data_IF_921748874743
#
_entry.id   IF_921748874743
#
_cell.length_a   1.000
_cell.length_b   1.000
_cell.length_c   1.000
_cell.angle_alpha   90.00
_cell.angle_beta   90.00
_cell.angle_gamma   90.00
#
_symmetry.space_group_name_H-M   'P 1'
#
loop_
_entity.id
_entity.type
_entity.pdbx_description
1 polymer ?
#
# COMPACT_ATOMS: atom_id res chain seq x y z
N UNK A 1 29.59 -28.12 -3.08
CA UNK A 1 28.22 -27.66 -2.67
C UNK A 1 28.81 -26.08 -1.64
N UNK A 2 27.99 -25.45 -1.41
CA UNK A 2 28.35 -24.17 -0.84
C UNK A 2 27.69 -24.86 0.82
N UNK A 3 28.37 -24.82 1.65
CA UNK A 3 28.20 -25.11 2.88
C UNK A 3 28.38 -24.11 3.85
N UNK A 4 27.78 -24.05 4.86
CA UNK A 4 28.56 -22.41 5.89
C UNK A 4 29.44 -22.83 6.57
N UNK A 5 30.52 -21.80 6.67
CA UNK A 5 31.54 -21.73 7.64
C UNK A 5 31.05 -21.71 9.03
N UNK A 6 30.33 -20.90 9.17
CA UNK A 6 29.83 -20.10 10.45
C UNK A 6 28.36 -19.65 10.28
N UNK A 7 27.49 -19.63 11.87
CA UNK A 7 25.95 -19.86 11.87
C UNK A 7 26.12 -18.68 13.01
N UNK A 8 25.58 -17.56 13.18
CA UNK A 8 24.90 -17.09 14.40
C UNK A 8 24.44 -18.01 15.63
N UNK A 9 24.98 -17.81 16.46
CA UNK A 9 23.63 -18.60 17.89
C UNK A 9 22.22 -18.14 17.63
N UNK A 10 22.04 -16.77 17.28
CA UNK A 10 20.98 -16.66 17.47
C UNK A 10 19.91 -17.55 16.53
N UNK A 11 20.15 -18.42 15.42
CA UNK A 11 19.72 -19.21 14.97
C UNK A 11 18.59 -20.05 15.58
N UNK A 12 19.09 -20.19 16.86
CA UNK A 12 18.64 -21.21 18.06
C UNK A 12 17.37 -20.13 18.30
N UNK A 13 17.35 -19.05 18.38
CA UNK A 13 16.03 -18.62 18.62
C UNK A 13 14.67 -18.43 17.39
N UNK A 14 15.95 -18.09 16.44
CA UNK A 14 15.28 -17.87 14.97
C UNK A 14 14.55 -19.06 14.59
N UNK A 15 15.26 -20.49 14.66
CA UNK A 15 14.57 -21.54 13.79
C UNK A 15 14.50 -22.57 14.57
N UNK A 16 15.07 -22.28 16.03
CA UNK A 16 14.48 -23.56 17.05
C UNK A 16 16.02 -24.94 16.46
N UNK A 17 16.84 -24.47 15.95
CA UNK A 17 18.10 -25.37 15.24
C UNK A 17 19.60 -24.69 15.90
N UNK A 18 20.49 -25.32 16.47
CA UNK A 18 21.72 -25.14 16.54
C UNK A 18 22.64 -24.91 15.37
N UNK A 19 23.65 -23.77 15.84
CA UNK A 19 24.87 -23.73 14.65
C UNK A 19 25.00 -24.79 14.40
N UNK A 20 25.74 -26.08 15.37
CA UNK A 20 26.24 -27.06 14.65
C UNK A 20 25.66 -27.60 13.37
N UNK A 21 23.95 -27.91 13.61
CA UNK A 21 23.23 -28.52 12.98
C UNK A 21 22.64 -27.91 11.42
N UNK A 22 22.46 -26.27 11.58
CA UNK A 22 22.83 -25.52 10.55
C UNK A 22 23.69 -25.35 9.64
N UNK A 23 25.07 -25.91 10.04
CA UNK A 23 26.56 -26.22 9.49
C UNK A 23 26.24 -27.56 8.43
N UNK A 24 25.81 -28.38 9.67
CA UNK A 24 25.51 -29.93 8.84
C UNK A 24 24.94 -30.66 8.23
N UNK A 25 23.78 -29.82 8.42
CA UNK A 25 22.35 -30.01 7.43
C UNK A 25 22.28 -28.88 6.73
N UNK A 26 22.10 -28.91 5.06
CA UNK A 26 22.17 -27.71 4.36
C UNK A 26 20.59 -27.02 4.61
N UNK A 27 20.61 -25.87 5.40
CA UNK A 27 19.39 -24.65 5.32
C UNK A 27 18.45 -24.75 4.47
N UNK A 28 18.26 -25.09 2.97
CA UNK A 28 18.13 -25.58 1.97
C UNK A 28 16.65 -26.59 2.55
N UNK A 29 16.98 -27.62 3.45
CA UNK A 29 15.92 -28.19 4.31
C UNK A 29 14.96 -27.28 4.43
N UNK A 30 15.08 -26.37 5.26
CA UNK A 30 14.76 -25.47 6.33
C UNK A 30 13.70 -24.17 4.95
N UNK A 31 13.78 -24.55 4.21
CA UNK A 31 13.05 -23.47 3.08
C UNK A 31 11.65 -24.53 2.57
N UNK A 32 10.42 -23.42 2.26
CA UNK A 32 9.15 -23.59 1.83
C UNK A 32 9.81 -23.88 0.48
N UNK A 33 8.84 -24.88 -0.03
CA UNK A 33 8.88 -25.19 -1.34
C UNK A 33 9.02 -23.85 -2.82
N UNK A 34 8.09 -22.87 -2.37
CA UNK A 34 8.23 -21.73 -3.46
C UNK A 34 9.65 -21.48 -2.60
N UNK A 35 9.90 -20.95 -1.82
CA UNK A 35 11.71 -20.49 -1.07
C UNK A 35 12.32 -20.86 -1.41
N UNK A 36 12.53 -22.29 -1.95
CA UNK A 36 13.40 -23.33 -2.50
C UNK A 36 14.06 -23.47 -4.24
N UNK A 37 12.37 -22.73 -4.54
CA UNK A 37 12.70 -22.34 -6.40
C UNK A 37 13.41 -20.98 -6.45
N UNK A 38 13.25 -19.70 -5.48
CA UNK A 38 13.24 -18.76 -5.67
C UNK A 38 15.09 -19.01 -4.97
N UNK A 39 15.25 -19.39 -4.18
CA UNK A 39 16.99 -19.89 -4.12
C UNK A 39 17.62 -20.22 -5.09
N UNK A 40 17.05 -20.88 -5.71
CA UNK A 40 17.74 -22.18 -6.98
C UNK A 40 18.10 -21.50 -7.86
N UNK A 41 17.26 -20.47 -8.05
CA UNK A 41 17.18 -19.21 -9.15
C UNK A 41 18.03 -18.29 -9.03
N UNK A 42 18.21 -17.63 -7.53
CA UNK A 42 19.19 -16.78 -7.21
C UNK A 42 20.85 -17.97 -7.35
N UNK A 43 20.83 -19.04 -6.81
CA UNK A 43 21.65 -19.66 -6.94
C UNK A 43 22.67 -19.97 -8.35
N UNK A 44 21.56 -20.31 -8.97
CA UNK A 44 22.25 -20.57 -11.03
C UNK A 44 22.58 -19.16 -11.80
N UNK A 45 22.26 -18.06 -11.26
CA UNK A 45 22.13 -16.60 -11.56
C UNK A 45 24.20 -16.20 -10.90
N UNK A 46 24.21 -16.93 -9.89
CA UNK A 46 25.35 -16.14 -9.35
C UNK A 46 26.50 -17.49 -9.88
N UNK A 47 25.97 -18.69 -10.04
CA UNK A 47 27.11 -19.74 -10.02
C UNK A 47 27.60 -19.15 -12.45
N UNK A 48 26.57 -18.44 -12.55
CA UNK A 48 26.25 -18.40 -14.04
C UNK A 48 27.58 -17.22 -14.41
N UNK A 49 27.39 -16.00 -13.34
CA UNK A 49 28.13 -15.16 -13.49
C UNK A 49 29.47 -15.57 -12.91
N UNK A 50 30.05 -16.15 -11.95
CA UNK A 50 31.45 -16.34 -11.63
C UNK A 50 31.85 -17.47 -12.91
N UNK A 51 30.96 -17.94 -13.68
CA UNK A 51 31.55 -18.80 -14.64
C UNK A 51 31.54 -17.68 -15.76
N UNK A 52 30.98 -16.80 -15.78
CA UNK A 52 31.30 -15.89 -17.05
C UNK A 52 32.24 -15.08 -17.24
N UNK A 53 32.66 -14.96 -15.41
CA UNK A 53 33.82 -13.74 -15.07
C UNK A 53 33.48 -12.79 -14.83
N UNK A 54 31.93 -12.30 -15.30
CA UNK A 54 31.05 -11.30 -15.04
C UNK A 54 31.07 -11.19 -13.30
N UNK A 55 31.18 -9.61 -12.53
CA UNK A 55 30.99 -9.23 -11.38
C UNK A 55 28.96 -9.64 -11.24
N UNK A 56 28.88 -10.12 -9.61
CA UNK A 56 27.76 -10.70 -9.41
C UNK A 56 27.35 -9.16 -8.12
N UNK A 57 26.18 -8.59 -8.59
CA UNK A 57 25.66 -7.47 -7.62
C UNK A 57 26.09 -7.92 -6.42
N UNK A 58 27.19 -6.72 -5.44
CA UNK A 58 27.71 -6.71 -4.35
C UNK A 58 26.96 -7.70 -3.14
N UNK A 59 25.64 -6.89 -3.13
CA UNK A 59 24.37 -6.82 -2.35
C UNK A 59 23.55 -7.12 -3.45
N UNK A 60 22.58 -8.15 -2.63
CA UNK A 60 21.46 -8.92 -2.94
C UNK A 60 20.51 -8.68 -1.98
N UNK A 61 19.44 -8.88 -2.11
CA UNK A 61 18.14 -8.97 -1.08
C UNK A 61 17.07 -10.02 -1.70
N UNK A 62 17.14 -10.88 -0.70
CA UNK A 62 16.14 -11.83 -0.87
C UNK A 62 15.33 -12.52 0.00
N UNK A 63 13.78 -12.57 -0.27
CA UNK A 63 12.95 -12.70 0.51
C UNK A 63 12.56 -14.44 0.79
N UNK A 64 12.65 -15.16 2.06
CA UNK A 64 12.54 -16.19 1.98
C UNK A 64 11.69 -16.75 3.15
N UNK A 65 10.60 -17.59 3.05
CA UNK A 65 10.11 -18.18 4.19
C UNK A 65 10.69 -19.53 4.79
N UNK A 66 10.69 -19.88 5.81
CA UNK A 66 11.64 -21.19 6.41
C UNK A 66 10.97 -21.51 7.30
N UNK A 67 10.94 -22.63 7.71
CA UNK A 67 10.28 -23.89 8.11
C UNK A 67 11.11 -24.14 9.49
N UNK A 68 10.03 -23.28 10.48
CA UNK A 68 11.01 -23.54 11.81
C UNK A 68 10.82 -24.95 12.63
N UNK A 69 11.90 -24.98 13.39
CA UNK A 69 11.46 -26.98 14.43
C UNK A 69 10.30 -26.86 14.65
N UNK A 70 9.55 -25.82 15.18
CA UNK A 70 8.24 -26.33 15.95
C UNK A 70 7.33 -26.53 14.96
N UNK A 71 7.30 -26.55 13.61
CA UNK A 71 6.44 -26.26 12.45
C UNK A 71 5.52 -25.23 11.65
N UNK A 72 5.97 -24.25 12.62
CA UNK A 72 5.74 -22.92 12.14
C UNK A 72 6.29 -22.28 10.77
N UNK A 73 6.08 -21.46 10.36
CA UNK A 73 7.06 -21.02 9.33
C UNK A 73 7.91 -19.57 9.97
N UNK A 74 8.50 -18.94 9.50
CA UNK A 74 9.33 -17.65 9.34
C UNK A 74 9.63 -17.16 8.29
N UNK A 75 8.86 -15.63 8.47
CA UNK A 75 9.15 -15.16 7.21
C UNK A 75 10.21 -14.30 7.03
N UNK A 76 11.22 -14.07 6.28
CA UNK A 76 12.45 -13.82 6.22
C UNK A 76 12.80 -12.35 4.77
N UNK A 77 13.92 -11.53 5.08
CA UNK A 77 14.35 -10.68 4.70
C UNK A 77 16.33 -11.11 4.84
N UNK A 78 16.61 -11.18 3.50
CA UNK A 78 18.44 -11.76 3.81
C UNK A 78 19.03 -10.67 2.69
N UNK A 79 19.77 -10.23 3.74
CA UNK A 79 20.83 -9.09 2.48
C UNK A 79 21.94 -10.56 2.64
N UNK A 80 22.60 -10.50 1.24
CA UNK A 80 23.60 -11.02 0.77
C UNK A 80 24.72 -10.31 0.40
N UNK A 81 25.78 -10.52 0.88
CA UNK A 81 27.01 -9.78 0.46
C UNK A 81 27.62 -10.71 0.03
N UNK A 82 28.14 -11.03 -1.30
CA UNK A 82 28.87 -11.22 -2.24
C UNK A 82 30.78 -10.98 -1.55
N UNK A 83 31.82 -12.17 -1.37
CA UNK A 83 32.73 -11.55 -1.15
C UNK A 83 33.91 -12.40 -1.90
N UNK A 84 34.48 -11.25 -2.49
CA UNK A 84 35.46 -11.45 -3.22
C UNK A 84 37.28 -11.64 -2.47
N UNK A 85 37.72 -12.04 -3.43
CA UNK A 85 39.43 -12.05 -3.18
C UNK A 85 40.10 -10.49 -3.21
N UNK A 86 41.25 -10.60 -3.00
CA UNK A 86 42.23 -9.44 -3.89
C UNK A 86 42.36 -9.84 -5.57
N UNK A 87 42.50 -10.52 -6.02
CA UNK A 87 41.92 -10.76 -7.43
C UNK A 87 40.72 -11.18 -7.99
N UNK A 88 39.60 -10.12 -7.84
CA UNK A 88 38.07 -10.10 -7.44
C UNK A 88 37.89 -12.07 -7.99
N UNK A 89 38.38 -12.68 -7.33
CA UNK A 89 37.68 -14.01 -7.81
C UNK A 89 36.62 -14.33 -6.47
N UNK A 90 35.60 -15.14 -6.77
CA UNK A 90 35.06 -15.52 -5.69
C UNK A 90 35.53 -16.27 -4.83
N UNK A 91 35.11 -15.58 -3.36
CA UNK A 91 35.73 -16.47 -2.55
C UNK A 91 34.31 -16.32 -1.30
N UNK A 92 33.23 -16.32 -1.47
CA UNK A 92 32.33 -16.44 -0.53
C UNK A 92 31.23 -15.28 -0.58
N UNK A 93 30.22 -16.45 0.54
CA UNK A 93 28.66 -15.58 0.62
C UNK A 93 28.34 -14.68 2.13
N UNK A 94 28.39 -13.72 2.44
CA UNK A 94 27.49 -13.52 3.58
C UNK A 94 26.24 -13.08 3.45
N UNK A 95 25.70 -13.40 4.42
CA UNK A 95 24.16 -13.55 4.63
C UNK A 95 23.94 -13.13 5.90
N UNK A 96 23.33 -11.93 6.21
CA UNK A 96 22.40 -11.14 7.32
C UNK A 96 20.83 -11.51 7.26
N UNK A 97 20.32 -12.52 8.02
CA UNK A 97 19.01 -12.73 7.87
C UNK A 97 17.92 -11.77 8.75
N UNK A 98 16.89 -10.97 8.85
CA UNK A 98 15.87 -10.65 9.69
C UNK A 98 14.47 -11.30 9.27
N UNK A 99 14.25 -11.66 10.73
CA UNK A 99 12.74 -12.04 11.24
C UNK A 99 11.85 -10.57 10.36
N UNK A 100 10.41 -10.68 9.32
CA UNK A 100 9.81 -10.09 8.94
C UNK A 100 8.74 -10.41 9.44
N UNK A 101 8.26 -11.82 9.75
CA UNK A 101 7.05 -12.34 10.17
C UNK A 101 6.11 -11.28 10.88
N UNK A 102 6.30 -10.86 12.19
CA UNK A 102 5.39 -9.14 12.80
C UNK A 102 5.27 -8.20 11.70
N UNK A 103 6.06 -7.73 10.69
CA UNK A 103 6.19 -6.92 10.17
C UNK A 103 5.05 -7.32 8.78
N UNK A 104 4.97 -8.34 8.04
CA UNK A 104 4.17 -8.75 7.14
C UNK A 104 2.99 -8.61 7.79
N UNK A 105 2.67 -9.81 9.14
CA UNK A 105 1.59 -9.96 9.70
C UNK A 105 0.70 -8.30 10.05
N UNK A 106 1.35 -7.30 10.36
CA UNK A 106 0.94 -6.04 10.43
C UNK A 106 0.78 -5.26 9.27
N UNK A 107 1.40 -5.58 8.21
CA UNK A 107 0.79 -5.40 7.26
C UNK A 107 -0.11 -6.15 6.24
N UNK A 108 -0.46 -7.15 6.24
CA UNK A 108 -1.44 -7.93 5.72
C UNK A 108 -3.07 -7.27 6.85
N UNK A 109 -2.55 -7.21 7.71
CA UNK A 109 -3.52 -7.02 9.02
C UNK A 109 -4.26 -5.87 8.26
N UNK A 110 -3.94 -4.72 8.37
CA UNK A 110 -3.75 -3.42 8.09
C UNK A 110 -4.74 -3.17 6.62
N UNK A 111 -4.15 -3.84 5.33
CA UNK A 111 -4.24 -3.92 4.20
C UNK A 111 -5.92 -4.70 4.70
N UNK A 112 -6.22 -5.77 5.16
CA UNK A 112 -7.13 -6.33 5.39
C UNK A 112 -8.07 -5.47 5.95
N UNK A 113 -7.96 -4.87 7.15
CA UNK A 113 -8.88 -3.26 7.45
C UNK A 113 -9.09 -2.66 6.72
N UNK A 114 -8.44 -2.10 5.90
CA UNK A 114 -8.66 -0.83 4.81
C UNK A 114 -9.56 -0.87 3.98
N UNK A 115 -9.16 -2.79 3.49
CA UNK A 115 -10.46 -3.60 2.30
C UNK A 115 -11.22 -3.45 3.29
N UNK A 116 -11.79 -4.15 4.24
CA UNK A 116 -13.04 -3.53 5.03
C UNK A 116 -13.79 -2.44 4.85
N UNK A 117 -13.17 -1.97 5.21
CA UNK A 117 -13.18 -0.21 5.52
C UNK A 117 -13.68 0.75 4.23
N UNK A 118 -12.90 0.09 2.78
CA UNK A 118 -13.94 0.28 2.22
C UNK A 118 -15.17 -0.17 1.38
N UNK A 119 -14.91 -1.59 1.49
CA UNK A 119 -16.33 -1.99 1.01
C UNK A 119 -17.60 -1.38 2.57
N UNK A 120 -16.91 -1.25 3.26
CA UNK A 120 -18.23 -1.01 4.42
C UNK A 120 -18.69 0.59 4.01
N UNK A 121 -17.53 1.89 3.83
CA UNK A 121 -18.25 2.78 3.26
C UNK A 121 -18.80 2.52 1.82
N UNK A 122 -18.26 1.52 0.74
CA UNK A 122 -19.26 1.75 -0.32
C UNK A 122 -20.51 1.14 -0.27
N UNK A 123 -21.22 0.05 0.41
CA UNK A 123 -22.19 -0.13 0.64
C UNK A 123 -23.10 1.16 1.06
N UNK A 124 -22.54 1.68 2.67
CA UNK A 124 -23.03 2.75 3.70
C UNK A 124 -23.58 3.93 2.90
N UNK A 125 -22.57 4.32 1.63
CA UNK A 125 -22.80 5.33 0.86
C UNK A 125 -23.97 5.09 -0.12
N UNK A 126 -23.75 4.23 -0.25
CA UNK A 126 -25.36 3.11 -1.59
C UNK A 126 -26.41 3.50 -0.78
N UNK A 127 -26.43 3.09 0.25
CA UNK A 127 -27.81 2.82 1.08
C UNK A 127 -28.22 4.20 1.43
N UNK A 128 -27.24 5.26 1.81
CA UNK A 128 -27.47 7.01 2.24
C UNK A 128 -28.19 7.57 1.05
N UNK A 129 -27.37 7.42 -0.03
CA UNK A 129 -28.13 8.16 -1.28
C UNK A 129 -29.09 7.74 -2.05
N UNK A 130 -29.98 6.36 -1.56
CA UNK A 130 -31.02 5.54 -2.01
C UNK A 130 -31.75 6.44 -0.92
N UNK A 131 -31.73 6.67 0.46
CA UNK A 131 -32.55 7.67 0.90
C UNK A 131 -32.85 8.52 0.77
N UNK A 132 -31.84 9.59 0.61
CA UNK A 132 -31.64 10.86 0.15
C UNK A 132 -32.49 10.94 -1.13
N UNK A 133 -32.56 9.91 -2.20
CA UNK A 133 -33.03 9.78 -3.47
C UNK A 133 -34.72 9.57 -2.89
N UNK A 134 -35.16 8.97 -1.98
CA UNK A 134 -36.29 8.70 -1.80
C UNK A 134 -36.88 10.45 -0.99
N UNK A 135 -36.11 10.79 0.12
CA UNK A 135 -36.24 11.67 0.54
C UNK A 135 -36.39 13.04 -0.19
N UNK A 136 -35.98 13.38 -1.13
CA UNK A 136 -35.94 13.99 -2.06
C UNK A 136 -37.33 14.27 -3.19
N UNK A 137 -37.80 12.63 -3.44
CA UNK A 137 -38.47 12.55 -4.02
C UNK A 137 -39.98 12.82 -3.40
N UNK A 138 -40.02 12.54 -2.50
CA UNK A 138 -41.08 13.10 -1.10
C UNK A 138 -41.26 14.52 -1.12
N UNK A 139 -40.20 14.69 -1.19
CA UNK A 139 -40.34 16.40 -0.78
C UNK A 139 -40.49 17.11 -2.19
N UNK A 140 -40.32 16.89 -3.63
CA UNK A 140 -40.94 17.12 -4.80
C UNK A 140 -42.36 16.66 -5.01
N UNK A 141 -42.95 15.59 -4.40
CA UNK A 141 -44.34 15.42 -4.04
C UNK A 141 -45.19 16.28 -3.34
N UNK A 142 -44.21 16.66 -1.97
CA UNK A 142 -45.65 17.64 -1.01
C UNK A 142 -45.43 18.51 -1.42
N UNK A 143 -44.43 19.54 -2.80
CA UNK A 143 -44.37 20.98 -3.11
C UNK A 143 -45.50 20.46 -4.07
N UNK A 144 -46.12 19.80 -4.66
CA UNK A 144 -47.17 19.98 -5.20
C UNK A 144 -48.43 19.92 -5.03
N UNK A 145 -48.76 19.72 -3.65
CA UNK A 145 -49.62 19.79 -2.51
C UNK A 145 -50.21 21.38 -2.59
N UNK A 146 -49.85 22.30 -3.10
CA UNK A 146 -49.92 23.76 -2.77
C UNK A 146 -49.45 23.78 -1.31
N UNK A 147 -48.63 23.64 -0.68
CA UNK A 147 -48.42 23.48 0.92
C UNK A 147 -48.65 25.10 1.22
N UNK A 148 -49.13 25.63 2.43
CA UNK A 148 -48.92 26.97 2.92
C UNK A 148 -47.21 27.56 3.25
N UNK A 149 -47.50 28.97 2.73
CA UNK A 149 -46.17 28.94 2.90
C UNK A 149 -44.83 28.76 3.85
N UNK A 150 -45.46 28.98 5.36
CA UNK A 150 -44.79 28.27 6.50
C UNK A 150 -44.14 26.84 5.96
N UNK A 151 -45.05 25.90 5.54
CA UNK A 151 -44.85 24.38 5.01
C UNK A 151 -43.79 24.92 4.07
N UNK A 152 -44.10 25.69 2.93
CA UNK A 152 -43.04 25.86 2.01
C UNK A 152 -41.89 25.86 2.39
N UNK A 153 -41.69 26.75 3.67
CA UNK A 153 -40.12 27.47 3.74
C UNK A 153 -39.51 25.82 4.52
N UNK A 154 -40.18 25.35 5.33
CA UNK A 154 -40.12 24.13 5.88
C UNK A 154 -39.30 23.06 4.58
N UNK A 155 -40.04 22.73 3.68
CA UNK A 155 -39.82 21.73 2.58
C UNK A 155 -38.51 22.01 2.27
N UNK A 156 -38.37 23.28 1.92
CA UNK A 156 -36.50 24.11 1.53
C UNK A 156 -35.51 24.13 2.39
N UNK A 157 -35.96 23.88 3.54
CA UNK A 157 -34.89 23.79 4.57
C UNK A 157 -34.83 22.39 4.37
N UNK A 158 -35.66 21.03 4.49
CA UNK A 158 -35.42 20.13 4.55
C UNK A 158 -34.29 20.05 3.28
N UNK A 159 -35.14 20.36 2.11
CA UNK A 159 -34.38 20.35 0.53
C UNK A 159 -32.92 20.25 0.68
N UNK A 160 -32.41 21.78 1.25
CA UNK A 160 -30.83 22.36 1.20
C UNK A 160 -29.93 21.38 2.63
N UNK A 161 -31.23 20.87 3.52
CA UNK A 161 -30.06 20.18 4.58
C UNK A 161 -29.48 18.39 3.78
N UNK A 162 -30.78 18.05 3.20
CA UNK A 162 -30.46 16.90 2.20
C UNK A 162 -29.40 16.89 0.98
N UNK A 163 -29.28 18.16 0.05
CA UNK A 163 -28.18 18.17 -0.48
C UNK A 163 -27.33 18.51 -0.28
N UNK A 164 -26.85 18.82 0.91
CA UNK A 164 -25.61 19.25 1.86
C UNK A 164 -25.18 18.00 2.25
N UNK A 165 -26.16 17.09 2.74
CA UNK A 165 -25.73 15.53 3.30
C UNK A 165 -24.96 14.83 1.92
N UNK A 166 -25.73 15.05 1.21
CA UNK A 166 -25.16 14.52 -0.41
C UNK A 166 -24.37 14.42 -1.00
N UNK A 167 -24.28 15.70 -0.50
CA UNK A 167 -22.88 16.48 -1.16
C UNK A 167 -21.03 16.17 -0.33
N UNK A 168 -21.57 15.70 1.24
CA UNK A 168 -20.80 15.23 2.23
C UNK A 168 -20.36 13.69 1.79
N UNK A 169 -21.77 13.35 1.39
CA UNK A 169 -21.19 11.83 1.51
C UNK A 169 -21.00 11.58 -0.07
N UNK A 170 -21.17 11.93 -0.92
CA UNK A 170 -20.42 11.95 -1.97
C UNK A 170 -18.82 12.01 -2.10
N UNK A 171 -18.64 13.12 -1.43
CA UNK A 171 -17.12 13.64 -0.89
C UNK A 171 -16.27 12.65 -0.33
N UNK A 172 -16.81 11.83 0.62
CA UNK A 172 -16.17 10.84 1.47
C UNK A 172 -15.22 9.77 0.26
N UNK A 173 -16.05 9.36 -1.17
CA UNK A 173 -16.03 8.78 -2.14
C UNK A 173 -14.29 9.08 -2.94
N UNK A 174 -13.88 10.31 -2.91
CA UNK A 174 -12.71 11.22 -3.59
C UNK A 174 -11.85 11.13 -2.19
N UNK A 175 -12.46 11.12 -0.87
CA UNK A 175 -11.38 11.08 0.02
C UNK A 175 -10.59 9.46 0.12
N UNK A 176 -11.36 8.36 -0.28
CA UNK A 176 -11.14 7.06 -0.35
C UNK A 176 -9.96 6.91 -1.48
N UNK A 177 -10.33 7.12 -2.17
CA UNK A 177 -9.53 7.60 -3.62
C UNK A 177 -8.03 8.54 -3.16
N UNK A 178 -7.59 9.34 -2.36
CA UNK A 178 -6.64 10.11 -2.50
C UNK A 178 -5.30 9.52 -1.36
N UNK A 179 -4.41 9.68 -2.14
CA UNK A 179 -3.10 9.24 -2.11
C UNK A 179 -3.05 7.90 -2.87
N UNK A 180 -4.08 7.47 -3.64
CA UNK A 180 -4.28 5.70 -4.18
C UNK A 180 -3.14 6.13 -5.92
N UNK A 181 -3.17 7.08 -6.17
CA UNK A 181 -2.18 7.52 -7.58
C UNK A 181 -1.40 7.74 -6.99
N UNK A 182 0.00 7.44 -7.36
CA UNK A 182 0.90 8.77 -8.13
C UNK A 182 0.75 9.79 -7.92
N UNK A 183 1.32 11.32 -7.81
CA UNK A 183 1.57 12.42 -7.88
C UNK A 183 1.93 12.75 -8.75
N UNK A 184 1.34 14.02 -9.72
CA UNK A 184 1.17 14.44 -11.03
C UNK A 184 1.86 15.94 -10.83
N UNK A 185 2.39 16.39 -11.80
CA UNK A 185 2.43 17.84 -11.67
C UNK A 185 0.81 18.40 -12.37
N UNK A 186 0.49 19.46 -11.71
CA UNK A 186 -1.31 19.98 -11.90
C UNK A 186 -0.70 21.55 -12.00
N UNK A 187 -1.21 22.34 -12.93
CA UNK A 187 -0.85 23.58 -13.37
C UNK A 187 -2.07 24.33 -12.45
N UNK A 188 -1.44 25.06 -11.92
CA UNK A 188 -2.45 26.07 -10.87
C UNK A 188 -3.54 26.84 -11.29
N UNK A 189 -3.31 27.41 -12.45
CA UNK A 189 -4.38 28.52 -13.02
C UNK A 189 -5.18 27.27 -13.57
N UNK A 190 -4.98 26.35 -14.36
CA UNK A 190 -6.16 25.47 -14.97
C UNK A 190 -7.03 25.37 -13.60
N UNK A 191 -6.21 24.62 -12.21
CA UNK A 191 -7.45 24.03 -11.30
C UNK A 191 -8.28 25.35 -10.56
N UNK A 192 -7.53 26.70 -10.03
CA UNK A 192 -8.53 27.47 -9.98
C UNK A 192 -9.56 27.82 -10.89
N UNK A 193 -9.29 28.42 -11.91
CA UNK A 193 -10.22 28.12 -13.15
C UNK A 193 -11.64 27.43 -12.51
N UNK A 194 -11.49 26.26 -12.27
CA UNK A 194 -12.96 25.41 -12.23
C UNK A 194 -13.17 25.62 -10.54
N UNK A 195 -12.64 26.17 -9.60
CA UNK A 195 -13.43 26.45 -8.07
C UNK A 195 -14.02 27.40 -8.62
N UNK A 196 -15.66 27.57 -7.97
CA UNK A 196 -16.60 28.24 -7.74
C UNK A 196 -16.44 29.36 -6.84
N UNK A 197 -15.87 29.97 -6.68
CA UNK A 197 -15.89 31.23 -5.76
C UNK A 197 -16.89 32.12 -5.83
N UNK A 198 -17.13 32.55 -4.14
CA UNK A 198 -18.38 33.35 -4.08
C UNK A 198 -18.24 34.82 -4.40
N UNK A 199 -19.58 35.05 -4.94
CA UNK A 199 -19.32 36.32 -5.95
C UNK A 199 -19.05 37.83 -5.21
N UNK A 200 -18.91 37.63 -3.78
CA UNK A 200 -18.33 38.70 -3.33
C UNK A 200 -16.55 39.18 -3.54
N UNK A 201 -15.72 37.95 -3.47
CA UNK A 201 -14.36 37.81 -3.43
C UNK A 201 -13.88 38.20 -4.72
N UNK A 202 -12.62 38.84 -4.71
CA UNK A 202 -12.08 39.35 -6.25
C UNK A 202 -10.58 38.46 -5.89
N UNK A 203 -10.35 38.07 -6.46
CA UNK A 203 -9.45 36.99 -6.85
C UNK A 203 -7.98 37.57 -7.58
N UNK A 204 -7.05 37.77 -7.20
CA UNK A 204 -5.94 38.27 -8.27
C UNK A 204 -4.41 37.58 -8.03
N UNK A 205 -4.05 36.85 -9.48
CA UNK A 205 -3.45 35.81 -8.86
C UNK A 205 -2.12 35.43 -10.07
N UNK A 206 -1.01 35.86 -9.46
CA UNK A 206 -0.04 35.49 -10.85
C UNK A 206 0.23 33.74 -10.91
N UNK A 207 0.05 32.74 -11.63
CA UNK A 207 -0.05 31.43 -10.97
C UNK A 207 0.45 30.75 -12.57
N UNK A 208 0.87 31.47 -13.88
CA UNK A 208 0.40 31.00 -14.63
C UNK A 208 1.77 29.87 -15.17
N UNK A 209 2.51 29.93 -14.94
CA UNK A 209 3.74 29.41 -14.86
C UNK A 209 4.24 28.38 -13.72
N UNK A 210 3.20 27.88 -12.59
CA UNK A 210 3.44 27.45 -11.74
C UNK A 210 2.52 26.40 -11.87
N UNK A 211 3.17 24.83 -11.15
CA UNK A 211 2.56 23.69 -11.19
C UNK A 211 3.14 23.34 -9.71
N UNK A 212 2.23 21.93 -9.31
CA UNK A 212 2.45 21.55 -7.99
C UNK A 212 2.38 20.03 -8.57
N UNK A 213 3.32 19.30 -7.49
CA UNK A 213 3.22 18.27 -7.61
C UNK A 213 2.36 17.85 -6.29
N UNK A 214 0.97 17.14 -6.79
CA UNK A 214 -0.27 16.62 -5.99
C UNK A 214 -0.28 15.30 -6.15
N UNK A 215 -1.76 14.75 -5.89
CA UNK A 215 -2.63 13.45 -6.11
C UNK A 215 -3.27 14.22 -7.44
N UNK A 216 -3.87 13.39 -8.47
CA UNK A 216 -4.73 13.48 -9.14
C UNK A 216 -6.04 14.48 -9.10
N UNK A 217 -6.29 14.19 -7.77
CA UNK A 217 -7.78 14.47 -7.14
C UNK A 217 -7.96 15.58 -6.07
N UNK A 218 -6.57 16.34 -6.53
CA UNK A 218 -6.44 17.81 -5.75
C UNK A 218 -7.52 18.89 -6.01
N UNK A 219 -7.86 18.74 -7.31
CA UNK A 219 -9.37 19.52 -7.50
C UNK A 219 -10.45 19.27 -7.09
N UNK A 220 -10.52 17.87 -6.61
CA UNK A 220 -11.44 17.93 -5.80
C UNK A 220 -12.14 17.74 -4.21
N UNK A 221 -10.69 17.89 -3.89
CA UNK A 221 -10.43 18.00 -2.11
C UNK A 221 -10.94 19.58 -1.74
N UNK A 222 -10.89 20.84 -3.15
CA UNK A 222 -10.75 21.63 -2.41
C UNK A 222 -12.55 22.63 -3.39
#
# INVERSE_FOLDING_TARGET
MMHFTYVSPSIKEFLGITPKEAIEEPFIGFLTPESLQKYRQFKKQLVDSIQKGVQFPRKTELNLEFKHKNGSTVWTEILITIVYDNNKKFHGIVGVTRDISRRRQAEMALMKANRHLSLLSGITRHDILNKITTILGFLFLSRETKPSPDTLAYLKRIESATNEIKVLIEFTRYYENLGSSQPTWQNLTAILGQINFPKHLTIDTNLENYSILADPMLEKVF
#
